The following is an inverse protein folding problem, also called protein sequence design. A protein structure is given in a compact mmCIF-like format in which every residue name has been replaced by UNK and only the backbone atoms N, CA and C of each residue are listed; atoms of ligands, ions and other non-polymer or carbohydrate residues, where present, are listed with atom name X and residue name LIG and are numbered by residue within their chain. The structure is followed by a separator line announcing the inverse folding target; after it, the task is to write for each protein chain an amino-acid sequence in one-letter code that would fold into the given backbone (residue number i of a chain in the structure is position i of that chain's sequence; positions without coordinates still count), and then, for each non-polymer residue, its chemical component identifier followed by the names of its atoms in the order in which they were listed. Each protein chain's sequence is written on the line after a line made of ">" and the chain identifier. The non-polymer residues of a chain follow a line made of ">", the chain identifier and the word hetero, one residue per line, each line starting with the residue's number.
data_IF_624579068006
#
_entry.id   IF_624579068006
#
_cell.length_a   1.000
_cell.length_b   1.000
_cell.length_c   1.000
_cell.angle_alpha   90.00
_cell.angle_beta   90.00
_cell.angle_gamma   90.00
#
_symmetry.space_group_name_H-M   'P 1'
#
loop_
_entity.id
_entity.type
_entity.pdbx_description
1 polymer ?
#
# COMPACT_ATOMS: atom_id res chain seq x y z
N UNK A 1 -14.10 5.85 -1.50
CA UNK A 1 -13.19 4.93 -0.99
C UNK A 1 -11.77 5.26 -1.63
N UNK A 2 -10.86 5.40 -0.95
CA UNK A 2 -9.17 6.37 -0.83
C UNK A 2 -8.54 4.72 -1.47
N UNK A 3 -9.04 4.04 -2.28
CA UNK A 3 -7.90 2.55 -3.00
C UNK A 3 -8.51 2.55 -4.06
N UNK A 4 -7.83 1.59 -5.14
CA UNK A 4 -8.75 1.62 -6.55
C UNK A 4 -7.61 0.37 -6.97
N UNK A 5 -8.26 -0.43 -7.17
CA UNK A 5 -7.67 -1.85 -8.08
C UNK A 5 -7.78 -1.88 -9.99
N UNK A 6 -7.04 -1.93 -10.74
CA UNK A 6 -7.37 -1.64 -11.91
C UNK A 6 -6.38 -3.43 -12.44
N UNK A 7 -7.41 -3.66 -13.50
CA UNK A 7 -8.31 -3.56 -14.05
C UNK A 7 -9.58 -3.99 -13.03
N UNK A 8 -10.96 -2.60 -13.09
CA UNK A 8 -12.27 -2.84 -12.20
C UNK A 8 -13.15 -3.77 -12.97
N UNK A 9 -12.69 -4.31 -13.71
CA UNK A 9 -14.12 -5.24 -14.30
C UNK A 9 -13.80 -6.40 -14.08
N UNK A 10 -13.06 -7.38 -13.35
CA UNK A 10 -13.08 -8.96 -12.92
C UNK A 10 -13.82 -9.21 -11.52
N UNK A 11 -14.64 -9.80 -11.49
CA UNK A 11 -15.44 -10.74 -10.51
C UNK A 11 -14.09 -11.38 -9.38
N UNK A 12 -12.89 -11.63 -10.03
CA UNK A 12 -12.05 -12.37 -9.50
C UNK A 12 -11.32 -11.36 -8.82
N UNK A 13 -10.56 -12.39 -7.91
CA UNK A 13 -9.48 -11.88 -7.53
C UNK A 13 -8.12 -11.99 -8.38
N UNK A 14 -7.28 -11.12 -7.96
CA UNK A 14 -6.29 -10.93 -8.51
C UNK A 14 -5.09 -11.58 -7.85
N UNK A 15 -4.37 -12.21 -8.69
CA UNK A 15 -3.15 -13.60 -7.78
C UNK A 15 -1.88 -13.11 -8.78
N UNK A 16 -1.41 -12.44 -8.53
CA UNK A 16 0.48 -11.96 -9.43
C UNK A 16 1.24 -12.77 -9.21
N UNK A 17 2.59 -12.63 -9.60
CA UNK A 17 3.95 -13.33 -9.75
C UNK A 17 4.77 -12.90 -9.03
N UNK A 18 4.54 -11.30 -8.91
CA UNK A 18 5.33 -9.91 -8.59
C UNK A 18 4.53 -9.39 -8.04
N UNK A 19 5.30 -8.84 -6.81
CA UNK A 19 4.62 -7.38 -5.89
C UNK A 19 5.94 -6.42 -6.88
N UNK A 20 5.44 -4.75 -7.71
CA UNK A 20 6.07 -4.02 -7.49
C UNK A 20 5.47 -2.66 -6.45
N UNK A 21 6.30 -2.47 -5.26
CA UNK A 21 6.08 -1.10 -4.98
C UNK A 21 6.92 0.34 -5.48
N UNK A 22 6.48 1.14 -4.74
CA UNK A 22 6.95 2.64 -5.44
C UNK A 22 8.28 2.99 -5.18
N UNK A 23 8.53 2.76 -3.22
CA UNK A 23 9.25 2.82 -2.12
C UNK A 23 10.07 1.59 -2.13
N UNK A 24 10.83 1.65 -1.37
CA UNK A 24 11.80 0.96 -0.28
C UNK A 24 11.34 0.82 1.24
N UNK A 25 10.63 1.73 2.12
CA UNK A 25 10.33 1.75 3.05
C UNK A 25 9.66 0.92 3.73
N UNK A 26 8.46 1.03 5.35
CA UNK A 26 8.19 -0.33 5.89
C UNK A 26 7.42 -0.67 4.97
N UNK A 27 6.56 -0.57 3.69
CA UNK A 27 5.28 -0.96 3.51
C UNK A 27 5.95 -1.81 2.52
N UNK A 28 7.21 -1.50 1.95
CA UNK A 28 7.87 -2.21 0.63
C UNK A 28 8.37 -3.81 1.84
N UNK A 29 9.41 -3.28 3.02
CA UNK A 29 9.63 -4.37 3.16
C UNK A 29 8.20 -5.27 4.20
N UNK A 30 6.88 -4.59 4.36
CA UNK A 30 5.79 -5.98 4.78
C UNK A 30 5.52 -6.79 3.55
N UNK A 31 5.42 -6.12 2.17
CA UNK A 31 5.21 -6.92 1.16
C UNK A 31 6.21 -7.91 0.63
N UNK A 32 7.47 -7.50 0.65
CA UNK A 32 8.39 -8.39 0.34
C UNK A 32 8.86 -9.81 1.59
N UNK A 33 8.30 -9.19 2.58
CA UNK A 33 8.59 -10.76 3.35
C UNK A 33 7.32 -11.79 3.40
N UNK A 34 6.02 -11.11 3.09
CA UNK A 34 5.04 -11.81 2.70
C UNK A 34 5.14 -12.75 1.32
N UNK A 35 5.68 -11.26 0.23
CA UNK A 35 6.07 -12.48 -1.12
C UNK A 35 7.46 -13.64 -0.99
N UNK A 36 8.18 -13.44 0.17
CA UNK A 36 9.23 -14.85 0.36
C UNK A 36 8.02 -15.65 1.02
N UNK A 37 7.35 -15.90 1.75
CA UNK A 37 6.37 -16.59 2.57
C UNK A 37 5.34 -17.59 1.20
N UNK A 38 5.41 -16.73 0.52
CA UNK A 38 4.84 -17.29 -1.11
C UNK A 38 5.39 -17.65 -2.70
N UNK A 39 7.12 -17.74 -1.90
CA UNK A 39 7.81 -17.94 -3.40
C UNK A 39 7.33 -16.91 -4.03
N UNK A 40 7.23 -15.45 -4.32
CA UNK A 40 6.97 -14.81 -4.67
C UNK A 40 8.14 -13.55 -5.20
N UNK A 41 8.16 -13.03 -6.05
CA UNK A 41 8.78 -11.93 -5.80
C UNK A 41 8.23 -10.26 -5.93
N UNK A 42 9.33 -9.56 -4.86
CA UNK A 42 8.66 -8.13 -4.24
C UNK A 42 9.79 -7.17 -4.97
N UNK A 43 9.73 -6.66 -6.12
CA UNK A 43 10.58 -5.28 -6.36
C UNK A 43 10.47 -4.06 -5.53
N UNK A 44 11.24 -2.62 -5.73
CA UNK A 44 10.72 -1.76 -5.81
C UNK A 44 11.10 -0.65 -6.87
N UNK A 45 10.41 0.54 -7.18
CA UNK A 45 10.39 1.16 -8.29
C UNK A 45 11.98 1.98 -7.77
N UNK A 46 12.21 2.53 -6.62
CA UNK A 46 12.81 3.46 -5.95
C UNK A 46 12.33 4.58 -6.22
N UNK A 47 11.11 5.07 -5.92
CA UNK A 47 10.18 6.34 -6.60
C UNK A 47 9.09 6.12 -7.63
N UNK A 48 8.40 6.96 -7.57
CA UNK A 48 7.18 7.03 -8.70
C UNK A 48 7.42 7.35 -9.87
N UNK A 49 8.43 8.07 -10.22
CA UNK A 49 9.01 8.05 -11.38
C UNK A 49 9.11 7.07 -12.10
N UNK A 50 9.84 6.24 -11.55
CA UNK A 50 10.63 4.71 -12.07
C UNK A 50 9.38 3.80 -12.56
N UNK A 51 8.07 3.66 -11.75
CA UNK A 51 7.20 2.73 -11.87
C UNK A 51 6.95 2.21 -13.50
N UNK A 52 6.82 4.01 -14.16
CA UNK A 52 6.78 3.61 -15.65
C UNK A 52 7.39 2.60 -16.25
N UNK A 53 8.92 3.23 -15.78
CA UNK A 53 10.23 2.39 -17.03
C UNK A 53 10.21 1.03 -16.63
N UNK A 54 9.92 0.42 -15.20
CA UNK A 54 10.01 -0.75 -14.59
C UNK A 54 9.11 -1.76 -15.64
N UNK A 55 7.94 -1.27 -15.37
CA UNK A 55 6.87 -2.08 -16.11
C UNK A 55 7.08 -1.70 -17.63
N UNK A 56 7.17 -0.90 -17.95
CA UNK A 56 7.92 -1.43 -19.68
C UNK A 56 8.71 -2.28 -20.13
N UNK A 57 10.16 -2.19 -19.19
CA UNK A 57 11.22 -3.71 -19.03
C UNK A 57 10.58 -4.82 -18.77
N UNK A 58 9.54 -4.82 -18.18
CA UNK A 58 9.04 -6.14 -17.58
C UNK A 58 7.82 -6.46 -18.01
N UNK A 59 7.74 -6.93 -19.41
CA UNK A 59 6.25 -6.74 -20.18
C UNK A 59 5.67 -7.98 -20.17
N UNK A 60 6.24 -9.36 -19.84
CA UNK A 60 5.86 -10.40 -20.28
C UNK A 60 5.07 -11.07 -18.34
N UNK A 61 5.27 -9.71 -17.54
CA UNK A 61 5.36 -10.54 -16.10
C UNK A 61 4.31 -10.13 -15.13
N UNK A 62 3.75 -10.80 -14.80
CA UNK A 62 2.26 -10.44 -14.20
C UNK A 62 2.50 -10.03 -12.76
N UNK A 63 2.33 -8.26 -12.70
CA UNK A 63 2.87 -7.48 -12.07
C UNK A 63 1.66 -6.67 -11.24
N UNK A 64 1.11 -7.01 -10.05
CA UNK A 64 0.58 -5.98 -8.98
C UNK A 64 1.30 -5.07 -8.71
N UNK A 65 1.21 -3.73 -9.67
CA UNK A 65 1.80 -2.23 -8.68
C UNK A 65 1.11 -2.27 -7.31
N UNK A 66 1.63 -1.71 -6.19
CA UNK A 66 1.59 -1.49 -4.62
C UNK A 66 2.06 0.43 -5.09
N UNK A 67 1.22 1.20 -4.71
CA UNK A 67 1.81 2.62 -5.05
C UNK A 67 0.36 3.70 -4.24
N UNK A 68 1.38 4.65 -3.63
CA UNK A 68 0.37 5.27 -2.42
C UNK A 68 -0.36 6.42 -3.36
N UNK A 69 -1.76 6.23 -3.10
CA UNK A 69 -2.87 6.64 -3.96
C UNK A 69 -2.63 8.65 -4.06
N UNK A 70 -1.83 8.89 -2.87
CA UNK A 70 -2.60 10.47 -2.71
C UNK A 70 -0.40 11.46 -3.69
N UNK A 71 0.26 10.06 -3.46
CA UNK A 71 1.94 10.49 -4.07
C UNK A 71 2.08 10.52 -5.59
N UNK A 72 0.70 9.04 -6.36
CA UNK A 72 1.11 8.98 -7.52
C UNK A 72 0.90 10.44 -8.40
N UNK A 73 0.41 11.05 -8.47
CA UNK A 73 0.49 12.02 -9.05
C UNK A 73 0.64 12.24 -10.78
N UNK A 74 1.31 12.94 -11.25
CA UNK A 74 1.73 12.84 -13.11
C UNK A 74 1.90 11.54 -13.54
N UNK A 75 2.59 10.71 -12.51
CA UNK A 75 2.66 9.59 -13.76
C UNK A 75 1.81 8.94 -13.26
N UNK A 76 0.22 8.94 -12.72
CA UNK A 76 -1.07 7.96 -12.89
C UNK A 76 -1.18 7.80 -14.56
N UNK A 77 -1.39 8.79 -14.99
CA UNK A 77 -1.90 8.64 -16.47
C UNK A 77 -1.25 7.54 -17.23
N UNK A 78 0.31 7.60 -17.20
CA UNK A 78 0.76 6.82 -17.80
C UNK A 78 0.71 5.05 -18.14
N UNK A 79 0.73 5.46 -16.27
CA UNK A 79 0.52 3.88 -15.89
C UNK A 79 -0.38 3.29 -15.98
N UNK A 80 -1.40 4.18 -15.49
CA UNK A 80 -3.10 3.74 -16.13
C UNK A 80 -3.51 3.28 -17.39
N UNK A 81 -2.70 3.72 -18.65
CA UNK A 81 -2.55 3.36 -19.90
C UNK A 81 -1.93 2.09 -20.26
N UNK A 82 -0.69 1.77 -19.27
CA UNK A 82 -0.34 0.27 -19.44
C UNK A 82 -1.32 -0.74 -18.40
N UNK A 83 -1.65 -0.01 -17.73
CA UNK A 83 -2.54 -1.54 -16.99
C UNK A 83 -3.97 -1.93 -17.64
N UNK A 84 -4.49 -0.17 -18.36
CA UNK A 84 -5.98 -0.46 -19.39
C UNK A 84 -5.31 -1.08 -20.65
N UNK A 85 -4.40 -1.26 -20.90
CA UNK A 85 -3.57 -2.11 -22.26
C UNK A 85 -3.05 -3.78 -22.30
N UNK A 86 -2.69 -3.67 -20.80
CA UNK A 86 -2.00 -4.86 -20.79
C UNK A 86 -2.56 -5.26 -19.81
N UNK A 87 -3.38 -6.93 -19.82
CA UNK A 87 -4.16 -8.33 -18.79
C UNK A 87 -3.48 -8.26 -17.88
N UNK A 88 -1.69 -8.54 -18.05
CA UNK A 88 -0.81 -9.17 -16.81
C UNK A 88 -0.85 -7.79 -15.72
N UNK A 89 -0.92 -6.69 -15.73
CA UNK A 89 -0.92 -5.62 -14.73
C UNK A 89 -2.28 -5.66 -13.98
N UNK A 90 -1.96 -5.31 -12.86
CA UNK A 90 -3.00 -4.85 -11.95
C UNK A 90 -2.13 -3.32 -11.40
N UNK A 91 -3.27 -2.16 -10.74
CA UNK A 91 -2.73 -1.20 -10.12
C UNK A 91 -3.41 -1.21 -8.94
N UNK A 92 -3.22 -1.43 -7.35
CA UNK A 92 -3.60 -1.10 -6.50
C UNK A 92 -3.14 -0.14 -5.77
N UNK A 93 -4.16 1.34 -5.00
CA UNK A 93 -3.23 2.22 -5.13
C UNK A 93 -4.29 2.81 -3.70
N UNK A 94 -3.66 2.55 -2.28
CA UNK A 94 -4.14 2.59 -1.14
C UNK A 94 -4.02 3.87 -0.75
N UNK A 95 -4.31 4.78 -0.06
CA UNK A 95 -3.97 6.13 0.41
C UNK A 95 -2.53 6.42 0.67
N UNK A 96 -1.92 4.88 1.91
CA UNK A 96 -0.58 4.67 2.22
C UNK A 96 -0.37 3.68 2.76
N UNK A 97 0.29 2.80 3.10
CA UNK A 97 0.31 1.76 4.13
C UNK A 97 0.32 2.02 5.41
N UNK A 98 0.53 3.10 5.58
CA UNK A 98 0.04 3.56 7.35
C UNK A 98 -1.58 3.59 7.08
N UNK A 99 -2.04 3.80 6.13
CA UNK A 99 -3.71 3.66 6.40
C UNK A 99 -4.11 2.56 6.08
N UNK A 100 -3.07 1.41 5.34
CA UNK A 100 -4.00 0.48 5.60
C UNK A 100 -4.00 -0.25 7.08
N UNK A 101 -2.22 -0.18 8.12
CA UNK A 101 -2.14 -0.53 8.72
C UNK A 101 -3.56 -0.05 9.67
N UNK A 102 -3.79 1.35 9.80
CA UNK A 102 -4.96 2.30 10.45
C UNK A 102 -6.25 1.48 10.38
N UNK A 103 -6.35 1.31 8.86
CA UNK A 103 -7.59 0.55 8.96
C UNK A 103 -8.20 -0.90 8.84
N UNK A 104 -7.08 -1.58 9.19
CA UNK A 104 -6.94 -2.84 9.60
C UNK A 104 -7.42 -3.56 10.50
N UNK A 105 -7.86 -2.45 12.02
CA UNK A 105 -8.49 -2.46 13.09
C UNK A 105 -7.58 -3.23 14.25
N UNK A 106 -6.10 -3.54 13.79
CA UNK A 106 -5.24 -4.16 15.17
C UNK A 106 -5.25 -2.76 16.17
N UNK A 107 -5.06 -1.77 15.80
CA UNK A 107 -5.30 -0.63 16.70
C UNK A 107 -6.73 0.11 17.06
N UNK A 108 -7.17 -0.47 18.22
CA UNK A 108 -8.31 -0.53 19.00
C UNK A 108 -8.58 0.94 19.09
N UNK A 109 -8.56 1.36 18.70
CA UNK A 109 -8.96 3.09 19.28
C UNK A 109 -9.90 3.55 18.55
N UNK A 110 -10.69 4.86 18.93
CA UNK A 110 -11.82 5.19 18.69
C UNK A 110 -11.55 6.23 18.40
N UNK A 111 -11.01 7.24 18.75
CA UNK A 111 -10.13 8.14 17.57
C UNK A 111 -9.37 7.92 16.05
N UNK A 112 -9.16 7.10 16.01
CA UNK A 112 -8.59 6.67 14.63
C UNK A 112 -9.76 6.05 13.88
N UNK A 113 -11.10 5.31 14.52
CA UNK A 113 -12.10 4.87 13.79
C UNK A 113 -12.70 6.42 13.32
N UNK A 114 -13.14 7.25 13.75
CA UNK A 114 -13.28 8.62 13.96
C UNK A 114 -12.65 9.58 12.67
N UNK A 115 -11.46 9.43 12.85
CA UNK A 115 -10.34 9.79 11.86
C UNK A 115 -10.63 9.52 10.53
N UNK A 116 -10.78 7.96 10.32
CA UNK A 116 -10.94 7.25 9.09
C UNK A 116 -12.12 7.78 8.99
N UNK A 117 -13.14 7.82 9.40
CA UNK A 117 -14.49 8.45 8.69
C UNK A 117 -14.53 9.56 8.12
N UNK A 118 -14.26 10.60 8.43
CA UNK A 118 -14.00 11.78 7.97
C UNK A 118 -12.43 12.81 7.98
N UNK A 119 -11.79 12.00 7.27
CA UNK A 119 -10.28 12.76 7.71
C UNK A 119 -10.07 13.95 7.25
N UNK A 120 -10.78 14.47 6.15
CA UNK A 120 -10.63 16.20 6.23
C UNK A 120 -10.59 17.08 7.20
N UNK A 121 -11.34 16.91 8.14
CA UNK A 121 -12.23 17.04 9.69
C UNK A 121 -10.90 17.40 10.36
N UNK A 122 -9.51 16.80 9.80
CA UNK A 122 -8.32 16.42 11.27
C UNK A 122 -7.27 16.65 10.29
N UNK A 123 -7.53 17.07 9.18
CA UNK A 123 -5.70 17.25 8.63
C UNK A 123 -5.71 18.57 8.95
N UNK A 124 -4.72 19.25 9.29
CA UNK A 124 -4.47 21.06 8.80
C UNK A 124 -3.28 20.62 7.89
N UNK A 125 -4.47 21.71 6.51
CA UNK A 125 -3.36 22.44 5.61
C UNK A 125 -1.98 22.85 5.77
N UNK A 126 -1.98 23.44 6.98
CA UNK A 126 -0.62 24.24 7.22
C UNK A 126 0.12 23.07 8.40
N UNK A 127 -0.31 22.24 9.24
CA UNK A 127 0.93 21.15 9.32
C UNK A 127 1.12 20.25 8.78
N UNK A 128 0.32 19.47 7.60
CA UNK A 128 0.72 18.31 7.13
C UNK A 128 0.48 18.64 5.11
N UNK A 129 1.51 18.99 4.55
CA UNK A 129 1.23 18.86 3.15
C UNK A 129 0.72 17.62 2.28
N UNK A 130 0.62 16.55 2.96
CA UNK A 130 0.20 15.48 2.32
C UNK A 130 -0.92 14.78 3.18
N UNK A 131 -1.99 13.68 3.00
CA UNK A 131 -2.75 12.89 3.54
C UNK A 131 -1.42 11.95 3.89
N UNK A 132 -0.25 11.40 3.23
CA UNK A 132 0.47 10.56 3.26
C UNK A 132 1.52 10.86 4.81
N UNK A 133 2.00 12.19 4.94
CA UNK A 133 2.35 12.64 6.20
C UNK A 133 1.25 12.64 7.12
N UNK A 134 0.43 13.13 7.53
CA UNK A 134 -0.72 12.96 8.47
C UNK A 134 -1.14 11.15 8.65
N UNK A 135 -1.14 10.42 7.69
CA UNK A 135 -1.31 9.06 8.49
C UNK A 135 0.04 8.45 8.93
N UNK A 136 1.36 8.76 8.41
CA UNK A 136 2.97 8.45 9.16
C UNK A 136 2.40 9.38 10.26
N UNK A 137 2.38 10.09 10.93
CA UNK A 137 2.34 11.05 11.96
C UNK A 137 1.58 10.18 12.71
N UNK A 138 0.33 10.11 12.49
CA UNK A 138 -1.03 9.25 13.30
C UNK A 138 -0.66 8.14 13.60
N UNK A 139 0.13 6.83 12.76
CA UNK A 139 0.21 5.74 12.82
C UNK A 139 1.57 5.73 14.15
N UNK A 140 2.62 6.49 13.68
CA UNK A 140 3.92 6.53 14.61
C UNK A 140 3.58 6.94 15.89
N UNK A 141 2.22 8.11 16.28
CA UNK A 141 2.14 8.12 17.31
C UNK A 141 1.29 7.31 18.38
N UNK A 142 0.61 7.07 17.66
CA UNK A 142 -0.43 5.71 18.02
C UNK A 142 0.18 4.34 18.35
N UNK A 143 1.18 4.18 18.10
CA UNK A 143 1.89 2.86 18.40
C UNK A 143 2.83 3.06 19.21
N UNK A 144 3.53 4.82 19.56
CA UNK A 144 4.62 4.69 20.23
C UNK A 144 4.74 4.24 21.57
N UNK A 145 5.53 3.56 21.87
CA UNK A 145 5.80 2.51 23.39
C UNK A 145 4.92 1.25 23.16
N UNK A 146 4.74 0.67 21.93
CA UNK A 146 4.06 -0.31 22.31
C UNK A 146 4.57 -1.93 21.35
N UNK A 147 4.08 -2.79 21.63
CA UNK A 147 4.51 -3.69 20.46
C UNK A 147 4.60 -3.50 18.95
N UNK A 148 3.45 -2.58 18.63
CA UNK A 148 3.34 -2.46 17.50
C UNK A 148 4.25 -1.07 16.79
N UNK A 149 5.40 -0.65 17.60
CA UNK A 149 6.03 0.73 17.38
C UNK A 149 6.28 0.96 15.94
N UNK A 150 6.20 2.09 15.25
CA UNK A 150 6.31 2.25 13.71
C UNK A 150 7.02 2.82 13.71
N UNK A 151 8.16 2.98 12.87
CA UNK A 151 8.40 3.63 12.15
C UNK A 151 8.73 3.48 10.84
N UNK A 152 8.49 4.70 9.48
CA UNK A 152 8.54 4.73 8.29
C UNK A 152 9.60 4.25 7.80
N UNK A 153 10.81 3.60 7.93
CA UNK A 153 11.92 2.81 7.36
C UNK A 153 12.19 2.30 7.33
N UNK A 154 11.67 1.79 8.64
CA UNK A 154 12.14 0.41 9.40
C UNK A 154 11.12 -0.42 9.66
N UNK A 155 10.56 -1.72 9.32
CA UNK A 155 9.55 -2.52 9.15
C UNK A 155 9.61 -3.02 10.79
N UNK A 156 8.68 -3.36 11.92
CA UNK A 156 9.08 -3.89 12.87
C UNK A 156 7.94 -4.66 12.90
N UNK A 157 8.63 -5.87 12.97
CA UNK A 157 8.78 -7.43 13.09
C UNK A 157 7.35 -7.74 13.59
N UNK A 158 6.68 -7.05 14.39
CA UNK A 158 5.74 -7.65 15.16
C UNK A 158 4.44 -7.67 13.64
N UNK A 159 4.56 -6.74 12.93
CA UNK A 159 3.54 -6.54 11.79
C UNK A 159 3.09 -7.62 10.82
N UNK A 160 4.66 -8.77 10.87
CA UNK A 160 4.30 -9.47 10.66
C UNK A 160 4.02 -11.15 10.96
N UNK A 161 3.32 -11.11 12.31
CA UNK A 161 2.91 -12.18 13.30
C UNK A 161 1.44 -11.97 12.84
N UNK A 162 0.97 -13.18 12.52
CA UNK A 162 -0.34 -13.80 11.53
C UNK A 162 -0.97 -13.26 11.97
N UNK A 163 -2.01 -12.32 12.84
CA UNK A 163 -3.12 -11.83 13.38
C UNK A 163 -3.08 -10.62 12.69
N UNK A 164 -1.98 -9.77 12.64
CA UNK A 164 -1.52 -8.34 12.35
C UNK A 164 -1.38 -8.55 10.78
N UNK A 165 -0.47 -8.89 10.34
CA UNK A 165 -0.54 -9.75 9.23
C UNK A 165 -1.73 -9.46 8.22
N UNK A 166 -2.30 -10.56 8.55
CA UNK A 166 -3.33 -11.24 8.03
C UNK A 166 -4.77 -9.85 8.52
N UNK A 167 -4.69 -9.20 9.00
CA UNK A 167 -5.83 -8.28 9.34
C UNK A 167 -5.27 -6.97 8.24
N UNK A 168 -4.14 -6.66 7.77
CA UNK A 168 -4.04 -5.54 7.31
C UNK A 168 -3.88 -6.16 5.65
N UNK A 169 -3.77 -7.58 5.41
CA UNK A 169 -4.09 -8.00 3.95
C UNK A 169 -5.69 -8.07 3.36
N UNK A 170 -6.08 -8.37 4.91
CA UNK A 170 -7.55 -8.39 4.71
C UNK A 170 -8.25 -6.74 3.96
N UNK A 171 -7.92 -5.58 4.24
CA UNK A 171 -7.77 -4.16 3.76
C UNK A 171 -7.60 -4.66 1.91
N UNK A 172 -6.94 -5.32 1.26
CA UNK A 172 -6.57 -5.56 -0.12
C UNK A 172 -7.54 -5.95 -0.45
N UNK A 173 -8.94 -5.58 -0.78
CA UNK A 173 -9.62 -6.31 -1.25
C UNK A 173 -9.43 -6.93 -2.78
N UNK A 174 -9.90 -7.65 -3.26
CA UNK A 174 -9.39 -8.33 -4.71
C UNK A 174 -8.25 -8.79 -4.88
N UNK A 175 -7.32 -8.42 -4.15
CA UNK A 175 -6.12 -9.02 -3.93
C UNK A 175 -5.88 -10.53 -3.41
N UNK A 176 -5.35 -11.32 -4.05
CA UNK A 176 -4.83 -12.71 -3.25
C UNK A 176 -3.36 -12.75 -3.59
N UNK A 177 -2.97 -12.93 -2.43
CA UNK A 177 -1.47 -13.24 -2.02
C UNK A 177 -1.45 -14.93 -1.49
N UNK A 178 -1.98 -15.70 -1.99
CA UNK A 178 -1.31 -17.19 -1.41
C UNK A 178 -1.08 -17.76 -2.40
#
# INVERSE_FOLDING_TARGET
>A
SFYRIYPDSTTENIKPEKILTEDSNSGYQFFDAICKEHQMQCDTANGKSNVFSYLKAHRNEKILVIADGAAFGPEMDRVLQLVQTRENLALYLPESFEWLVLSSGILKDTEIAQILQTPSDYIDSKEYFSWERYFTALLTEKTAGTYLNYTKKTLNEAYLRDGVKNAILGQMQKVELK
#
